data_IF_642595988124
#
_entry.id   IF_642595988124
#
_cell.length_a   1.000
_cell.length_b   1.000
_cell.length_c   1.000
_cell.angle_alpha   90.00
_cell.angle_beta   90.00
_cell.angle_gamma   90.00
#
_symmetry.space_group_name_H-M   'P 1'
#
loop_
_entity.id
_entity.type
_entity.pdbx_description
1 polymer ?
#
# COMPACT_ATOMS: atom_id res chain seq x y z
N UNK A 1 -11.16 33.53 36.34
CA UNK A 1 -10.22 32.96 37.28
C UNK A 1 -8.55 33.46 36.69
N UNK A 2 -7.75 34.25 37.60
CA UNK A 2 -6.40 34.93 37.06
C UNK A 2 -5.52 34.05 38.04
N UNK A 3 -4.55 33.59 36.59
CA UNK A 3 -3.72 32.75 37.32
C UNK A 3 -2.47 33.37 38.28
N UNK A 4 -2.71 33.04 39.71
CA UNK A 4 -1.47 33.48 40.18
C UNK A 4 -0.02 33.83 40.02
N UNK A 5 0.55 33.02 38.80
CA UNK A 5 1.76 33.02 38.62
C UNK A 5 2.23 34.19 37.52
N UNK A 6 1.54 35.29 37.21
CA UNK A 6 1.47 35.75 35.97
C UNK A 6 1.76 37.63 36.76
N UNK A 7 3.15 38.24 36.26
CA UNK A 7 3.29 39.77 37.04
C UNK A 7 2.99 40.25 35.18
N UNK A 8 2.65 41.44 35.36
CA UNK A 8 2.44 42.26 33.47
C UNK A 8 3.77 43.11 33.96
N UNK A 9 4.65 43.10 33.11
CA UNK A 9 6.01 43.39 32.87
C UNK A 9 5.81 45.05 32.18
N UNK A 10 5.12 44.93 31.07
CA UNK A 10 4.91 46.13 30.19
C UNK A 10 3.66 46.41 29.68
N UNK A 11 2.86 47.55 30.11
CA UNK A 11 1.52 47.80 29.26
C UNK A 11 1.94 48.63 28.05
N UNK A 12 1.58 48.66 26.74
CA UNK A 12 1.50 49.96 25.80
C UNK A 12 0.21 49.66 25.34
N UNK A 13 0.22 51.04 24.30
CA UNK A 13 -0.57 50.95 23.26
C UNK A 13 -1.37 50.07 22.45
N UNK A 14 -1.00 48.88 22.71
CA UNK A 14 -1.24 47.93 21.56
C UNK A 14 -1.06 46.30 22.60
N UNK A 15 -1.93 45.61 23.21
CA UNK A 15 -1.67 44.46 23.79
C UNK A 15 -1.10 44.62 25.15
N UNK A 16 -0.63 43.55 25.70
CA UNK A 16 -0.13 43.19 26.94
C UNK A 16 1.40 41.97 27.08
N UNK A 17 2.48 41.82 27.66
CA UNK A 17 3.64 41.41 27.94
C UNK A 17 3.74 40.64 29.34
N UNK A 18 3.23 39.28 29.45
CA UNK A 18 3.30 38.88 30.80
C UNK A 18 4.70 37.77 31.17
N UNK A 19 5.38 37.70 32.09
CA UNK A 19 6.16 36.97 32.11
C UNK A 19 5.52 36.10 32.96
N UNK A 20 5.75 34.87 32.55
CA UNK A 20 5.40 33.36 33.18
C UNK A 20 6.63 33.11 34.40
N UNK A 21 6.76 32.65 35.53
CA UNK A 21 7.34 32.13 36.64
C UNK A 21 7.26 30.82 36.82
N UNK A 22 8.75 29.99 37.11
CA UNK A 22 8.32 28.68 37.49
C UNK A 22 8.29 28.87 39.01
N UNK A 23 8.53 28.07 39.74
CA UNK A 23 7.93 27.87 40.86
C UNK A 23 9.65 28.09 42.21
N UNK A 24 10.18 28.52 41.12
CA UNK A 24 11.84 28.77 41.86
C UNK A 24 12.37 29.83 41.25
N UNK A 25 10.90 30.73 40.87
CA UNK A 25 11.16 32.41 40.64
C UNK A 25 11.81 32.67 38.90
N UNK A 26 12.40 31.74 38.41
CA UNK A 26 13.00 31.96 37.00
C UNK A 26 11.75 31.94 36.18
N UNK A 27 11.84 33.06 35.14
CA UNK A 27 11.23 33.41 33.71
C UNK A 27 11.26 31.95 32.90
N UNK A 28 9.92 31.62 32.78
CA UNK A 28 9.56 30.22 31.95
C UNK A 28 9.54 30.80 30.12
N UNK A 29 8.58 31.88 30.45
CA UNK A 29 8.09 32.82 29.03
C UNK A 29 7.62 33.84 29.06
N UNK A 30 7.79 34.39 28.03
CA UNK A 30 7.05 35.71 27.93
C UNK A 30 5.52 35.55 27.12
N UNK A 31 4.60 36.00 27.71
CA UNK A 31 3.29 35.68 27.08
C UNK A 31 2.80 37.33 26.82
N UNK A 32 2.25 37.12 24.98
CA UNK A 32 2.17 38.53 24.37
C UNK A 32 0.85 38.55 24.33
N UNK A 33 -0.15 38.82 24.64
CA UNK A 33 -1.46 38.95 24.57
C UNK A 33 -1.80 40.31 23.62
N UNK A 34 -3.24 40.11 22.68
CA UNK A 34 -4.34 41.28 22.76
C UNK A 34 -5.57 40.76 22.16
N UNK A 35 -6.44 41.86 22.07
CA UNK A 35 -7.95 41.49 21.82
C UNK A 35 -8.00 41.50 20.04
N UNK A 36 -8.36 40.72 19.87
CA UNK A 36 -8.92 39.91 18.28
C UNK A 36 -10.15 41.07 17.44
N UNK A 37 -9.84 41.88 16.16
CA UNK A 37 -10.68 43.19 16.11
C UNK A 37 -12.11 42.40 15.51
N UNK A 38 -12.00 41.36 15.44
CA UNK A 38 -13.31 40.28 14.79
C UNK A 38 -14.11 39.99 16.07
N UNK A 39 -13.77 39.30 17.07
CA UNK A 39 -14.72 38.94 18.02
C UNK A 39 -14.02 39.15 19.18
N UNK A 40 -13.24 40.24 19.82
CA UNK A 40 -12.86 40.31 20.76
C UNK A 40 -12.38 39.22 21.75
N UNK A 41 -11.93 38.37 21.01
CA UNK A 41 -11.47 37.31 21.64
C UNK A 41 -10.02 37.57 22.36
N UNK A 42 -9.46 36.86 23.27
CA UNK A 42 -8.18 37.10 23.74
C UNK A 42 -7.16 36.46 22.42
N UNK A 43 -6.03 36.93 22.03
CA UNK A 43 -5.31 35.68 21.34
C UNK A 43 -3.86 36.19 22.28
N UNK A 44 -3.34 35.03 22.15
CA UNK A 44 -2.23 35.19 22.51
C UNK A 44 -0.91 34.15 22.43
N UNK A 45 0.46 34.60 22.48
CA UNK A 45 1.74 33.46 21.95
C UNK A 45 2.95 33.49 22.99
N UNK A 46 3.52 32.53 23.09
CA UNK A 46 4.55 32.55 23.86
C UNK A 46 5.84 32.37 23.85
N UNK A 47 6.88 33.06 23.77
CA UNK A 47 8.27 33.59 23.49
C UNK A 47 9.13 33.48 24.72
N UNK A 48 10.68 32.93 24.24
CA UNK A 48 11.68 32.45 25.09
C UNK A 48 12.12 33.92 25.27
N UNK A 49 12.04 34.92 24.35
CA UNK A 49 12.35 36.66 24.84
C UNK A 49 11.27 37.51 25.13
N UNK A 50 11.70 38.54 26.03
CA UNK A 50 10.61 39.37 25.79
C UNK A 50 10.88 40.48 24.31
N UNK A 51 12.23 40.38 24.10
CA UNK A 51 12.04 40.73 22.68
C UNK A 51 11.35 40.35 21.30
N UNK A 52 10.80 38.96 21.04
CA UNK A 52 10.69 38.18 20.55
C UNK A 52 9.23 38.38 20.57
N UNK A 53 8.28 38.48 21.81
CA UNK A 53 7.45 38.98 22.09
C UNK A 53 6.95 40.69 21.67
N UNK A 54 7.67 40.98 21.96
CA UNK A 54 7.08 42.30 21.68
C UNK A 54 7.69 42.97 19.98
N UNK A 55 8.14 42.31 19.04
CA UNK A 55 8.11 42.47 17.67
C UNK A 55 7.19 41.80 17.27
N UNK A 56 6.57 40.52 17.67
CA UNK A 56 5.03 39.39 17.28
C UNK A 56 4.22 40.82 17.38
N UNK A 57 3.96 41.32 18.69
CA UNK A 57 2.87 42.30 18.85
C UNK A 57 3.10 43.54 18.34
N UNK A 58 4.30 44.01 17.55
CA UNK A 58 3.99 45.15 16.82
C UNK A 58 3.53 44.86 15.52
N UNK A 59 4.33 43.61 14.46
CA UNK A 59 3.62 43.19 13.68
C UNK A 59 2.00 42.61 13.48
N UNK A 60 1.44 42.32 14.77
CA UNK A 60 -0.15 41.90 14.83
C UNK A 60 -0.81 43.69 15.07
N UNK A 61 -0.15 44.69 15.32
CA UNK A 61 -0.50 45.82 15.63
C UNK A 61 -1.01 46.22 14.39
N UNK A 62 0.24 46.19 13.76
CA UNK A 62 0.13 46.44 11.96
C UNK A 62 -1.16 46.03 11.59
N UNK A 63 -1.43 44.37 11.76
CA UNK A 63 -1.93 43.85 10.55
C UNK A 63 -3.95 44.19 11.02
N UNK A 64 -3.83 44.41 12.39
CA UNK A 64 -5.17 44.73 13.16
C UNK A 64 -5.73 46.19 12.77
N UNK A 65 -4.27 47.31 12.93
CA UNK A 65 -4.81 48.56 12.22
C UNK A 65 -4.95 48.11 10.53
N UNK A 66 -4.40 47.55 9.77
CA UNK A 66 -4.76 47.36 8.23
C UNK A 66 -6.11 46.96 8.38
N UNK A 67 -6.82 46.03 9.14
CA UNK A 67 -8.00 45.42 8.90
C UNK A 67 -9.18 46.43 9.26
N UNK A 68 -9.26 47.15 10.19
CA UNK A 68 -9.55 48.65 10.84
C UNK A 68 -10.03 49.82 9.27
N UNK A 69 -8.71 49.67 9.13
CA UNK A 69 -8.95 50.61 7.56
C UNK A 69 -9.65 49.41 6.40
N UNK A 70 -9.96 48.62 6.62
CA UNK A 70 -10.53 47.67 5.10
C UNK A 70 -9.82 47.43 4.56
N UNK A 71 -8.37 47.61 4.32
CA UNK A 71 -6.70 47.69 3.97
C UNK A 71 -6.69 46.35 3.65
N UNK A 72 -6.90 45.41 4.88
CA UNK A 72 -6.89 43.78 4.72
C UNK A 72 -7.43 43.05 5.53
N UNK A 73 -8.02 41.74 5.78
CA UNK A 73 -8.73 41.10 6.45
C UNK A 73 -7.24 40.18 7.27
N UNK A 74 -8.07 40.53 8.60
CA UNK A 74 -7.42 39.95 9.73
C UNK A 74 -7.49 38.85 9.39
N UNK A 75 -6.87 38.08 9.96
CA UNK A 75 -6.84 36.82 9.94
C UNK A 75 -6.04 36.03 11.36
N UNK A 76 -6.40 35.19 12.17
CA UNK A 76 -5.77 34.64 13.70
C UNK A 76 -4.66 34.01 13.22
N UNK A 77 -3.75 34.49 14.07
CA UNK A 77 -2.09 33.81 13.98
C UNK A 77 -1.99 32.63 14.06
N UNK A 78 -2.59 31.33 14.36
CA UNK A 78 -2.22 29.97 14.60
C UNK A 78 -3.02 29.54 12.60
N UNK A 79 -4.44 30.64 12.27
CA UNK A 79 -4.24 30.53 10.97
C UNK A 79 -3.63 30.58 10.08
N UNK A 80 -2.91 31.91 10.14
CA UNK A 80 -1.97 32.52 9.01
C UNK A 80 -0.74 31.20 9.61
N UNK A 81 -0.48 30.87 10.53
CA UNK A 81 0.85 30.30 10.82
C UNK A 81 0.55 29.05 10.04
N UNK A 82 -0.80 28.27 10.28
CA UNK A 82 -1.51 27.00 9.32
C UNK A 82 -1.62 27.11 7.85
N UNK A 83 -1.72 28.32 7.13
CA UNK A 83 -1.64 28.86 5.96
C UNK A 83 -0.05 28.44 5.41
N UNK A 84 0.77 29.24 6.35
CA UNK A 84 2.14 29.43 5.65
C UNK A 84 2.60 28.10 5.78
N UNK A 85 2.58 26.95 6.85
CA UNK A 85 3.03 25.62 6.96
C UNK A 85 2.42 24.95 5.30
N UNK A 86 1.33 25.45 5.24
CA UNK A 86 0.32 24.90 4.27
C UNK A 86 1.00 24.96 3.10
N UNK A 87 1.39 26.41 2.55
CA UNK A 87 2.24 26.79 1.66
C UNK A 87 3.45 26.33 1.25
N UNK A 88 4.18 25.49 2.09
CA UNK A 88 5.83 25.27 2.41
C UNK A 88 5.53 23.73 2.42
N UNK A 89 4.88 23.13 2.09
CA UNK A 89 4.19 21.66 2.53
C UNK A 89 5.20 21.27 1.09
N UNK A 90 6.16 20.09 1.06
CA UNK A 90 6.20 19.84 -0.50
C UNK A 90 5.15 18.05 -0.73
N UNK A 91 5.59 17.91 -2.03
CA UNK A 91 4.95 17.09 -2.26
C UNK A 91 5.12 15.90 -1.52
N UNK A 92 6.86 15.43 -1.36
CA UNK A 92 7.26 14.42 -0.36
C UNK A 92 6.87 14.19 1.03
N UNK A 93 5.95 15.49 1.86
CA UNK A 93 5.53 15.71 2.72
C UNK A 93 3.93 14.54 2.89
N UNK A 94 3.84 15.20 1.67
CA UNK A 94 2.10 14.75 1.42
C UNK A 94 2.01 13.57 1.28
N UNK A 95 2.90 12.83 0.26
CA UNK A 95 3.15 11.92 -0.11
C UNK A 95 3.19 10.69 0.60
N UNK A 96 4.17 10.48 1.77
CA UNK A 96 4.40 9.97 2.57
C UNK A 96 3.45 10.09 3.53
N UNK A 97 2.76 11.03 3.91
CA UNK A 97 1.64 10.82 4.39
C UNK A 97 0.28 10.06 4.47
N UNK A 98 0.42 10.48 2.76
CA UNK A 98 -0.73 9.75 2.01
C UNK A 98 -0.46 7.64 2.07
N UNK A 99 0.60 7.89 1.47
CA UNK A 99 1.45 6.19 1.94
C UNK A 99 1.02 5.70 3.36
N UNK A 100 0.93 6.54 4.24
CA UNK A 100 0.97 6.05 5.78
C UNK A 100 -0.27 5.80 6.34
N UNK A 101 -1.26 7.08 6.21
CA UNK A 101 -3.12 6.63 6.30
C UNK A 101 -3.76 6.10 5.24
N UNK A 102 -3.19 5.56 3.72
CA UNK A 102 -4.11 5.36 3.29
C UNK A 102 -4.52 4.08 3.27
N UNK A 103 -5.74 3.56 3.22
CA UNK A 103 -6.83 2.57 3.56
C UNK A 103 -7.74 2.00 2.46
N UNK A 104 -8.18 0.65 2.45
CA UNK A 104 -9.16 0.76 1.65
C UNK A 104 -10.81 1.06 1.82
N UNK A 105 -11.35 1.29 0.55
CA UNK A 105 -12.75 1.54 0.88
C UNK A 105 -13.53 1.07 1.94
N UNK A 106 -13.10 -0.26 2.42
CA UNK A 106 -13.98 -0.43 3.65
C UNK A 106 -13.42 -0.02 4.82
N UNK A 107 -12.22 0.83 5.24
CA UNK A 107 -11.19 1.52 6.26
C UNK A 107 -10.56 0.57 6.49
N UNK A 108 -9.81 -0.33 6.12
CA UNK A 108 -9.16 -1.81 6.72
C UNK A 108 -7.71 -1.27 5.79
N UNK A 109 -6.65 -1.54 6.43
CA UNK A 109 -5.44 -1.22 6.35
C UNK A 109 -5.08 -2.35 5.16
N UNK A 110 -4.43 -1.44 4.03
CA UNK A 110 -3.33 -2.22 2.55
C UNK A 110 -3.22 -3.50 3.23
N UNK A 111 -3.40 -4.84 2.11
CA UNK A 111 -2.07 -5.88 2.38
C UNK A 111 -0.69 -5.43 2.31
N UNK A 112 0.17 -5.99 3.11
CA UNK A 112 1.63 -5.76 2.69
C UNK A 112 2.17 -5.81 1.34
N UNK A 113 1.76 -6.02 0.31
CA UNK A 113 2.58 -6.57 -1.00
C UNK A 113 1.24 -5.12 -1.86
N UNK A 114 0.23 -5.06 -1.68
CA UNK A 114 -0.63 -3.61 -2.14
C UNK A 114 0.15 -2.36 -1.72
N UNK A 115 0.42 -2.33 -0.26
CA UNK A 115 1.42 -1.22 0.62
C UNK A 115 2.84 -1.02 -0.33
N UNK A 116 3.25 -1.75 -0.42
CA UNK A 116 4.72 -2.41 -1.27
C UNK A 116 4.22 -1.42 -2.60
N UNK A 117 3.18 -2.02 -3.37
CA UNK A 117 3.01 -1.20 -4.85
C UNK A 117 3.03 -0.10 -4.67
N UNK A 118 1.67 0.45 -3.23
CA UNK A 118 1.93 2.09 -3.73
C UNK A 118 2.71 2.82 -3.54
N UNK A 119 4.26 2.50 -2.20
CA UNK A 119 5.11 3.07 -2.23
C UNK A 119 6.25 2.95 -3.32
N UNK A 120 6.24 1.99 -4.46
CA UNK A 120 6.50 2.09 -5.27
C UNK A 120 6.30 3.10 -6.68
N UNK A 121 5.16 2.73 -6.58
CA UNK A 121 4.36 3.72 -7.70
C UNK A 121 4.60 5.20 -6.97
N UNK A 122 4.39 5.53 -5.68
CA UNK A 122 4.74 7.10 -4.93
C UNK A 122 6.29 7.40 -5.19
N UNK A 123 6.90 6.20 -4.74
CA UNK A 123 8.58 6.42 -5.31
C UNK A 123 8.89 7.24 -6.46
N UNK A 124 8.10 6.56 -7.50
CA UNK A 124 8.21 7.14 -9.26
C UNK A 124 7.88 8.63 -9.19
N UNK A 125 6.59 8.61 -8.00
CA UNK A 125 6.19 10.16 -8.38
C UNK A 125 7.11 11.23 -7.65
N UNK A 126 7.98 10.69 -6.33
CA UNK A 126 8.89 11.45 -5.58
C UNK A 126 9.90 11.74 -6.34
N UNK A 127 10.33 10.92 -7.06
CA UNK A 127 11.27 10.90 -7.92
C UNK A 127 11.41 12.24 -8.69
N UNK A 128 10.15 12.99 -9.42
CA UNK A 128 9.56 13.58 -10.50
C UNK A 128 9.19 15.00 -9.81
N UNK A 129 7.96 14.51 -8.54
CA UNK A 129 7.89 16.38 -7.96
C UNK A 129 8.32 16.05 -6.43
N UNK A 130 9.14 15.09 -5.77
CA UNK A 130 9.51 15.58 -4.36
C UNK A 130 9.50 16.53 -3.78
N UNK A 131 10.99 17.36 -4.35
CA UNK A 131 11.20 18.68 -3.52
C UNK A 131 10.89 19.49 -3.95
N UNK A 132 9.42 19.86 -4.80
CA UNK A 132 8.68 20.73 -5.39
C UNK A 132 7.52 21.02 -3.79
N UNK A 133 7.20 22.30 -3.52
CA UNK A 133 5.97 22.54 -2.52
C UNK A 133 5.20 21.83 -3.47
N UNK A 134 3.51 21.89 -2.90
CA UNK A 134 2.41 21.67 -3.34
C UNK A 134 2.06 22.93 -4.27
N UNK A 135 2.35 23.99 -4.70
CA UNK A 135 1.53 25.75 -4.90
C UNK A 135 2.57 25.48 -6.00
N UNK A 136 4.17 24.52 -6.41
CA UNK A 136 4.75 24.78 -7.78
C UNK A 136 4.04 23.66 -8.54
N UNK A 137 3.28 22.46 -8.01
CA UNK A 137 3.20 21.42 -9.25
C UNK A 137 1.55 22.44 -9.41
N UNK A 138 2.09 23.37 -10.69
CA UNK A 138 1.11 23.70 -11.42
C UNK A 138 0.15 22.42 -12.35
N UNK A 139 -0.54 22.98 -13.29
CA UNK A 139 -1.32 21.88 -13.89
C UNK A 139 -0.22 22.05 -15.10
N UNK A 140 0.72 23.16 -15.67
CA UNK A 140 1.48 23.06 -16.66
C UNK A 140 2.61 22.02 -16.30
N UNK A 141 3.40 21.56 -14.74
CA UNK A 141 4.67 21.09 -14.64
C UNK A 141 3.51 19.60 -15.07
N UNK A 142 2.16 19.22 -14.83
CA UNK A 142 1.75 18.26 -14.43
C UNK A 142 1.56 17.85 -16.08
N UNK A 143 1.32 18.63 -17.05
CA UNK A 143 1.47 18.28 -18.03
C UNK A 143 2.85 18.42 -18.65
N UNK A 144 3.77 19.10 -18.78
CA UNK A 144 4.87 18.66 -19.39
C UNK A 144 5.09 17.43 -18.64
N UNK A 145 5.43 16.54 -16.98
CA UNK A 145 5.35 15.68 -16.98
C UNK A 145 4.60 14.25 -17.98
N UNK A 146 3.14 14.49 -18.05
CA UNK A 146 2.44 13.54 -18.75
C UNK A 146 2.50 12.88 -19.59
N UNK A 147 3.06 14.38 -20.78
CA UNK A 147 3.77 13.88 -22.38
C UNK A 147 4.92 14.00 -22.49
N UNK A 148 5.80 13.61 -21.43
CA UNK A 148 6.90 13.25 -21.31
C UNK A 148 7.10 11.96 -21.66
N UNK A 149 8.19 11.57 -21.73
CA UNK A 149 8.97 10.10 -22.19
C UNK A 149 8.77 9.30 -20.48
N UNK A 150 8.56 8.45 -20.37
CA UNK A 150 8.38 7.60 -18.74
C UNK A 150 9.24 6.15 -19.49
N UNK A 151 10.14 5.90 -18.55
CA UNK A 151 10.78 4.85 -18.84
C UNK A 151 10.34 3.87 -17.57
N UNK A 152 9.79 4.09 -17.21
CA UNK A 152 8.42 2.95 -15.94
C UNK A 152 8.23 1.72 -16.31
N UNK A 153 7.66 1.65 -17.57
CA UNK A 153 6.93 0.99 -18.48
C UNK A 153 5.68 1.16 -18.30
N UNK A 154 4.64 0.69 -19.32
CA UNK A 154 3.16 1.20 -19.74
C UNK A 154 2.38 0.63 -19.06
N UNK A 155 2.32 -0.21 -18.10
CA UNK A 155 1.56 -0.30 -16.62
C UNK A 155 1.88 0.27 -15.73
N UNK A 156 2.56 0.87 -15.28
CA UNK A 156 3.23 1.86 -13.95
C UNK A 156 2.56 3.20 -14.36
N UNK A 157 2.79 4.05 -15.38
CA UNK A 157 2.46 5.46 -15.80
C UNK A 157 0.75 5.49 -15.23
N UNK A 158 -0.60 4.27 -16.17
CA UNK A 158 -1.74 4.82 -15.44
C UNK A 158 -1.72 4.52 -13.91
N UNK A 159 -1.49 4.15 -13.12
CA UNK A 159 -1.26 4.12 -11.75
C UNK A 159 -0.53 5.06 -11.21
N UNK A 160 0.41 5.69 -11.67
CA UNK A 160 1.11 6.78 -11.51
C UNK A 160 0.08 8.26 -11.34
N UNK A 161 -0.32 8.24 -12.50
CA UNK A 161 -1.22 9.14 -12.64
C UNK A 161 -2.64 8.80 -11.84
N UNK A 162 -2.86 7.96 -11.52
CA UNK A 162 -4.59 7.67 -9.77
C UNK A 162 -3.60 7.80 -9.14
N UNK A 163 -2.08 7.79 -8.84
CA UNK A 163 -1.85 7.83 -7.36
C UNK A 163 -2.12 9.14 -7.40
N UNK A 164 -0.72 10.57 -8.40
CA UNK A 164 -0.93 11.69 -8.50
C UNK A 164 -2.08 12.89 -8.23
N UNK A 165 -3.11 12.13 -8.80
CA UNK A 165 -4.28 12.41 -8.93
C UNK A 165 -5.07 12.25 -7.10
N UNK A 166 -5.08 11.43 -6.57
CA UNK A 166 -5.33 10.66 -5.36
C UNK A 166 -4.55 11.81 -4.03
N UNK A 167 -3.44 11.97 -4.35
CA UNK A 167 -2.96 12.82 -3.58
C UNK A 167 -3.22 14.09 -3.58
N UNK A 168 -2.77 14.86 -4.69
CA UNK A 168 -3.76 16.03 -5.06
C UNK A 168 -5.15 16.46 -4.95
N UNK A 169 -6.12 15.56 -4.85
CA UNK A 169 -7.34 15.84 -4.04
C UNK A 169 -7.53 15.45 -2.48
N UNK A 170 -6.17 15.03 -1.97
CA UNK A 170 -6.15 14.84 -0.56
C UNK A 170 -5.48 15.81 -0.32
N UNK A 171 -4.37 16.80 -0.73
CA UNK A 171 -4.43 18.31 -0.97
C UNK A 171 -5.46 18.98 -0.47
N UNK A 172 -6.42 19.04 -1.46
CA UNK A 172 -7.93 19.62 -1.81
C UNK A 172 -9.12 19.58 -0.53
N UNK A 173 -8.33 18.77 0.34
CA UNK A 173 -9.72 18.23 1.41
C UNK A 173 -8.75 18.43 2.87
N UNK A 174 -9.43 18.95 3.98
CA UNK A 174 -9.41 19.22 5.41
C UNK A 174 -8.76 17.95 5.73
N UNK A 175 -8.48 16.84 5.52
CA UNK A 175 -8.63 15.29 6.17
C UNK A 175 -6.69 15.75 6.45
N UNK A 176 -6.01 16.58 6.22
CA UNK A 176 -4.62 16.39 6.79
C UNK A 176 -4.32 16.68 8.17
N UNK A 177 -5.68 17.45 8.95
CA UNK A 177 -6.13 18.21 9.83
C UNK A 177 -5.42 19.58 10.27
N UNK A 178 -4.91 20.02 9.23
CA UNK A 178 -4.96 21.74 9.11
C UNK A 178 -5.99 22.49 9.38
N UNK A 179 -6.88 22.15 9.32
CA UNK A 179 -8.37 22.70 9.36
C UNK A 179 -8.85 23.62 7.89
N UNK A 180 -8.02 23.57 7.23
CA UNK A 180 -8.55 23.99 6.09
C UNK A 180 -7.70 23.03 4.55
N UNK A 181 -8.05 23.33 3.67
CA UNK A 181 -7.77 22.35 2.18
C UNK A 181 -5.65 23.18 2.47
N UNK A 182 -5.04 21.87 2.00
CA UNK A 182 -3.92 22.82 1.33
C UNK A 182 -3.69 23.35 -0.26
N UNK A 183 -4.42 22.89 -1.13
CA UNK A 183 -4.67 23.28 -2.43
C UNK A 183 -5.90 24.01 -2.43
N UNK A 184 -6.64 24.77 -3.73
CA UNK A 184 -8.01 25.23 -3.97
C UNK A 184 -8.67 24.08 -5.01
N UNK A 185 -7.94 23.43 -5.50
CA UNK A 185 -8.10 22.75 -6.78
C UNK A 185 -7.01 21.85 -7.05
N UNK A 186 -7.73 20.67 -7.67
CA UNK A 186 -6.76 19.74 -7.59
C UNK A 186 -6.16 20.27 -9.08
N UNK A 187 -4.49 20.24 -9.20
CA UNK A 187 -3.64 20.83 -10.48
C UNK A 187 -4.34 19.51 -11.43
N UNK A 188 -4.19 18.31 -11.06
CA UNK A 188 -3.96 17.33 -11.86
C UNK A 188 -5.56 17.17 -12.83
N UNK A 189 -5.65 18.39 -13.75
CA UNK A 189 -7.13 18.19 -14.92
C UNK A 189 -7.18 17.13 -16.25
N UNK A 190 -5.77 16.52 -16.28
CA UNK A 190 -5.61 15.49 -17.59
C UNK A 190 -6.57 14.34 -17.50
N UNK A 191 -6.71 13.37 -18.63
CA UNK A 191 -7.47 12.33 -18.09
C UNK A 191 -6.42 10.87 -18.07
N UNK A 192 -7.18 9.95 -16.86
CA UNK A 192 -6.21 9.02 -16.43
C UNK A 192 -5.89 8.26 -17.65
N UNK A 193 -4.42 7.32 -18.47
CA UNK A 193 -4.64 6.70 -19.36
C UNK A 193 -5.30 5.55 -19.08
N UNK A 194 -5.99 4.68 -20.03
CA UNK A 194 -6.29 3.58 -19.62
C UNK A 194 -5.30 2.10 -19.13
N UNK A 195 -5.26 1.30 -18.48
CA UNK A 195 -4.41 0.69 -18.97
C UNK A 195 -4.23 0.07 -20.12
N UNK A 196 -3.25 -0.60 -20.43
CA UNK A 196 -2.83 -1.42 -21.67
C UNK A 196 -3.38 -2.33 -21.64
N UNK A 197 -3.79 -2.57 -22.83
CA UNK A 197 -4.59 -3.36 -22.90
C UNK A 197 -3.96 -4.77 -22.39
N UNK A 198 -3.96 -6.13 -21.95
CA UNK A 198 -3.46 -7.13 -21.79
C UNK A 198 -2.89 -8.06 -23.07
N UNK A 199 -1.83 -7.47 -23.04
CA UNK A 199 -0.93 -8.62 -24.26
C UNK A 199 -1.85 -9.82 -24.18
N UNK A 200 -2.83 -10.52 -25.11
CA UNK A 200 -3.53 -11.77 -24.92
C UNK A 200 -2.20 -12.83 -24.93
N UNK A 201 -1.41 -13.16 -24.00
CA UNK A 201 -0.83 -14.01 -23.89
C UNK A 201 -1.71 -15.53 -23.79
N UNK A 202 -2.34 -15.87 -24.77
CA UNK A 202 -2.64 -17.13 -25.07
C UNK A 202 -1.65 -18.02 -24.56
N UNK A 203 -1.79 -18.18 -23.34
CA UNK A 203 -0.38 -19.35 -23.16
C UNK A 203 -1.47 -20.40 -23.04
N UNK A 204 -1.36 -21.44 -23.93
CA UNK A 204 -2.07 -22.71 -23.94
C UNK A 204 -1.77 -23.17 -22.64
N UNK A 205 -3.16 -24.05 -21.84
CA UNK A 205 -2.91 -25.28 -21.30
C UNK A 205 -1.62 -26.07 -21.44
N UNK A 206 -0.66 -26.41 -20.15
CA UNK A 206 0.52 -27.45 -20.97
C UNK A 206 -0.13 -28.77 -21.31
N UNK A 207 0.41 -29.52 -22.09
CA UNK A 207 -0.22 -30.71 -22.54
C UNK A 207 0.18 -31.54 -21.55
N UNK A 208 0.33 -33.20 -21.08
CA UNK A 208 0.63 -33.79 -20.58
C UNK A 208 1.82 -34.21 -20.25
N UNK A 209 2.34 -34.63 -21.55
CA UNK A 209 4.06 -34.66 -21.82
C UNK A 209 4.82 -33.74 -20.85
N UNK A 210 4.34 -32.20 -21.87
CA UNK A 210 4.91 -30.45 -21.08
C UNK A 210 4.57 -30.53 -19.35
N UNK A 211 3.49 -30.95 -18.87
CA UNK A 211 3.59 -31.25 -17.32
C UNK A 211 4.42 -32.17 -16.90
N UNK A 212 4.80 -33.28 -17.25
CA UNK A 212 5.71 -34.60 -16.88
C UNK A 212 7.33 -34.13 -17.13
N UNK A 213 7.13 -33.47 -18.25
CA UNK A 213 8.53 -32.52 -18.16
C UNK A 213 9.02 -32.01 -17.56
N UNK A 214 7.76 -31.16 -17.04
CA UNK A 214 8.19 -29.62 -16.05
C UNK A 214 8.29 -30.59 -14.75
N UNK A 215 7.93 -31.22 -14.31
CA UNK A 215 7.83 -31.86 -13.36
C UNK A 215 9.01 -32.47 -12.77
N UNK A 216 9.56 -33.62 -14.01
CA UNK A 216 10.86 -33.95 -13.96
C UNK A 216 12.01 -33.23 -13.48
N UNK A 217 11.86 -31.90 -14.30
CA UNK A 217 12.73 -30.62 -14.42
C UNK A 217 12.66 -30.08 -12.85
N UNK A 218 11.32 -30.04 -11.70
CA UNK A 218 11.68 -28.78 -11.07
C UNK A 218 12.49 -30.18 -10.28
N UNK A 219 13.07 -29.20 -8.96
CA UNK A 219 13.77 -29.84 -7.48
C UNK A 219 12.99 -30.62 -7.13
N UNK A 220 13.04 -32.05 -6.47
CA UNK A 220 12.39 -32.86 -5.59
C UNK A 220 11.48 -32.77 -4.98
N UNK A 221 11.85 -31.64 -4.12
CA UNK A 221 11.16 -31.13 -2.54
C UNK A 221 9.94 -30.23 -3.11
N UNK A 222 10.04 -29.73 -4.00
CA UNK A 222 9.25 -29.19 -4.09
C UNK A 222 8.32 -29.35 -5.82
N UNK A 223 8.49 -30.54 -6.51
CA UNK A 223 8.33 -31.27 -7.79
C UNK A 223 6.64 -31.23 -7.96
N UNK A 224 6.42 -31.66 -6.58
CA UNK A 224 4.76 -32.31 -5.90
C UNK A 224 3.80 -30.73 -6.48
N UNK A 225 4.47 -29.71 -5.85
CA UNK A 225 3.71 -28.37 -6.28
C UNK A 225 2.70 -28.37 -7.49
N UNK A 226 3.74 -28.84 -8.70
CA UNK A 226 3.07 -28.78 -10.02
C UNK A 226 2.01 -29.47 -10.43
N UNK A 227 2.01 -30.67 -9.95
CA UNK A 227 0.93 -31.69 -10.08
C UNK A 227 -0.47 -31.13 -9.80
N UNK A 228 0.14 -31.06 -8.39
CA UNK A 228 -1.14 -30.65 -7.18
C UNK A 228 -1.82 -29.44 -7.64
N UNK A 229 -1.01 -28.61 -8.33
CA UNK A 229 -1.50 -27.37 -8.83
C UNK A 229 -2.60 -27.49 -10.35
N UNK A 230 -1.53 -28.27 -11.06
CA UNK A 230 -2.42 -28.55 -12.37
C UNK A 230 -3.19 -29.44 -12.25
N UNK A 231 -3.99 -30.60 -11.20
CA UNK A 231 -4.51 -31.82 -11.21
C UNK A 231 -5.58 -31.85 -10.08
N UNK A 232 -5.33 -31.07 -9.24
CA UNK A 232 -6.32 -31.08 -7.63
C UNK A 232 -6.79 -29.69 -7.63
N UNK A 233 -5.89 -28.51 -7.40
CA UNK A 233 -6.84 -27.49 -7.11
C UNK A 233 -6.56 -26.27 -7.81
N UNK A 234 -5.78 -25.98 -8.78
CA UNK A 234 -5.75 -24.71 -9.35
C UNK A 234 -5.19 -23.75 -8.81
N UNK A 235 -4.06 -23.82 -7.90
CA UNK A 235 -4.10 -22.99 -6.92
C UNK A 235 -3.05 -21.52 -7.17
N UNK A 236 -3.52 -20.58 -6.92
CA UNK A 236 -1.83 -19.47 -6.52
C UNK A 236 -0.48 -20.17 -6.02
N UNK A 237 0.28 -19.56 -6.89
CA UNK A 237 1.92 -19.75 -6.00
C UNK A 237 1.54 -19.64 -4.23
N UNK A 238 1.05 -18.44 -4.04
CA UNK A 238 1.17 -18.48 -2.83
C UNK A 238 0.23 -19.32 -1.93
N UNK A 239 -0.63 -19.59 -2.68
CA UNK A 239 -1.55 -21.13 -1.78
C UNK A 239 -0.50 -22.16 -2.11
N UNK A 240 0.13 -22.65 -2.73
CA UNK A 240 0.92 -24.10 -3.26
C UNK A 240 1.88 -23.78 -2.52
N UNK A 241 2.64 -22.80 -1.94
CA UNK A 241 3.34 -22.70 -0.79
C UNK A 241 3.39 -22.42 0.49
N UNK A 242 1.58 -21.88 0.96
CA UNK A 242 0.57 -22.51 1.92
C UNK A 242 0.40 -23.66 2.79
N UNK A 243 0.14 -24.59 1.78
CA UNK A 243 -0.16 -26.34 2.17
C UNK A 243 0.78 -26.68 3.42
N UNK A 244 -0.07 -27.32 3.99
CA UNK A 244 0.07 -28.13 5.51
C UNK A 244 0.02 -29.66 5.03
N UNK A 245 0.69 -30.38 5.76
CA UNK A 245 0.42 -31.67 6.28
C UNK A 245 -1.34 -31.91 6.51
N UNK A 246 -1.62 -30.98 7.27
CA UNK A 246 -2.96 -31.38 8.22
C UNK A 246 -4.05 -30.77 7.16
N UNK A 247 -3.89 -30.17 5.69
CA UNK A 247 -4.97 -29.65 4.61
C UNK A 247 -5.20 -30.86 4.13
N UNK A 248 -4.33 -32.46 4.15
CA UNK A 248 -4.70 -33.18 3.11
C UNK A 248 -5.50 -34.01 4.27
N UNK A 249 -7.05 -34.45 3.38
CA UNK A 249 -7.54 -36.28 3.80
C UNK A 249 -7.48 -36.99 2.67
N UNK A 250 -6.34 -38.11 3.04
CA UNK A 250 -5.73 -38.95 2.29
C UNK A 250 -6.77 -39.96 1.89
N UNK A 251 -7.69 -40.44 2.77
CA UNK A 251 -8.65 -41.24 3.07
C UNK A 251 -9.85 -40.83 2.24
N UNK A 252 -10.44 -39.50 2.65
CA UNK A 252 -11.35 -39.41 1.41
C UNK A 252 -11.03 -38.36 0.57
N UNK A 253 -9.73 -38.55 -0.05
CA UNK A 253 -9.50 -37.79 -0.93
C UNK A 253 -9.29 -36.58 -1.70
N UNK A 254 -9.29 -35.60 -0.22
CA UNK A 254 -9.35 -34.23 -0.62
C UNK A 254 -7.80 -33.59 0.00
N UNK A 255 -7.87 -32.46 -0.67
CA UNK A 255 -7.09 -31.32 -0.21
C UNK A 255 -7.99 -29.75 -0.07
N UNK A 256 -7.29 -29.29 1.54
CA UNK A 256 -7.80 -27.91 1.86
C UNK A 256 -7.13 -26.93 1.18
N UNK A 257 -7.45 -26.04 0.19
CA UNK A 257 -6.77 -24.69 0.43
C UNK A 257 -7.53 -23.72 0.88
N UNK A 258 -6.90 -23.25 2.31
CA UNK A 258 -7.48 -22.25 2.80
C UNK A 258 -6.33 -20.58 3.10
N UNK A 259 -5.28 -21.19 3.41
CA UNK A 259 -3.95 -20.28 3.76
C UNK A 259 -3.49 -19.84 2.25
N UNK A 260 -2.62 -18.46 2.51
CA UNK A 260 -1.73 -17.88 1.23
C UNK A 260 -0.13 -17.33 2.07
N UNK A 261 0.80 -17.51 1.72
CA UNK A 261 1.95 -17.27 2.21
C UNK A 261 2.12 -15.73 1.43
N UNK A 262 2.53 -14.61 2.31
CA UNK A 262 3.03 -13.45 1.59
C UNK A 262 4.14 -13.02 2.22
N UNK A 263 4.87 -11.79 1.71
CA UNK A 263 6.20 -11.12 2.65
C UNK A 263 5.17 -10.35 3.56
N UNK A 264 5.88 -10.56 4.53
CA UNK A 264 5.88 -9.21 5.04
C UNK A 264 6.54 -7.99 4.87
N UNK A 265 5.93 -6.71 5.49
CA UNK A 265 6.84 -5.57 4.43
C UNK A 265 7.59 -4.87 5.11
N UNK A 266 7.90 -5.04 6.45
CA UNK A 266 8.80 -4.45 7.65
C UNK A 266 9.71 -5.45 7.79
N UNK A 267 9.73 -6.48 8.05
CA UNK A 267 10.81 -7.76 7.87
C UNK A 267 11.47 -8.03 6.32
N UNK A 268 12.78 -7.73 6.34
CA UNK A 268 13.35 -8.08 5.26
C UNK A 268 13.81 -9.39 4.89
N UNK A 269 12.31 -10.66 4.60
CA UNK A 269 12.27 -11.96 4.44
C UNK A 269 11.28 -13.03 5.28
N UNK A 270 10.85 -12.06 6.50
CA UNK A 270 9.57 -13.34 7.25
C UNK A 270 8.79 -13.24 6.00
N UNK A 271 8.18 -14.22 5.76
CA UNK A 271 6.98 -15.32 5.48
C UNK A 271 5.82 -15.39 6.31
N UNK A 272 4.82 -14.39 5.98
CA UNK A 272 3.70 -15.08 6.74
C UNK A 272 2.41 -15.71 6.18
N UNK A 273 1.94 -16.61 6.82
CA UNK A 273 0.90 -17.27 6.29
C UNK A 273 -0.33 -16.25 6.94
N UNK A 274 -1.10 -15.91 5.29
CA UNK A 274 -2.09 -14.85 5.89
C UNK A 274 -3.48 -16.11 5.31
N UNK A 275 -4.80 -15.12 5.12
CA UNK A 275 -6.47 -15.63 4.84
C UNK A 275 -5.80 -15.56 3.23
N UNK A 276 -6.38 -16.36 1.96
CA UNK A 276 -6.44 -16.26 0.75
C UNK A 276 -6.40 -15.16 0.72
N UNK A 277 -6.85 -14.63 -0.76
CA UNK A 277 -7.16 -13.19 -1.32
C UNK A 277 -8.21 -12.57 -1.06
N UNK A 278 -9.70 -13.66 -1.25
CA UNK A 278 -10.61 -13.27 -1.41
C UNK A 278 -11.42 -14.79 -0.27
N UNK A 279 -13.01 -14.92 0.35
CA UNK A 279 -13.49 -15.51 0.82
C UNK A 279 -14.09 -17.17 0.11
N UNK A 280 -14.25 -16.70 -1.22
CA UNK A 280 -14.15 -17.84 -2.20
C UNK A 280 -12.99 -18.44 -2.13
N UNK A 281 -11.45 -17.92 -2.27
CA UNK A 281 -10.60 -18.90 -2.39
C UNK A 281 -10.58 -19.87 -1.31
N UNK A 282 -11.11 -20.08 -0.53
CA UNK A 282 -10.76 -20.82 0.69
C UNK A 282 -12.10 -22.48 0.01
N UNK A 283 -11.55 -23.34 -0.25
CA UNK A 283 -12.03 -24.67 -0.62
C UNK A 283 -11.68 -25.74 -0.71
N UNK A 284 -12.28 -26.89 -0.67
CA UNK A 284 -12.14 -28.22 -0.94
C UNK A 284 -12.14 -28.75 -2.01
N UNK A 285 -10.61 -29.19 -2.45
CA UNK A 285 -10.39 -29.49 -3.43
C UNK A 285 -10.10 -31.63 -3.88
N UNK A 286 -10.68 -31.97 -4.85
CA UNK A 286 -10.89 -33.23 -4.69
C UNK A 286 -9.14 -33.76 -4.86
N UNK A 287 -8.80 -34.93 -4.47
CA UNK A 287 -7.59 -35.04 -4.99
C UNK A 287 -7.24 -36.69 -5.50
N UNK A 288 -7.15 -36.82 -6.82
CA UNK A 288 -6.92 -37.46 -8.15
C UNK A 288 -6.34 -39.10 -7.16
N UNK A 289 -6.49 -39.75 -7.51
CA UNK A 289 -6.43 -41.22 -6.78
C UNK A 289 -4.78 -41.45 -7.48
N UNK A 290 -4.11 -41.26 -8.47
CA UNK A 290 -3.09 -40.63 -9.07
C UNK A 290 -1.89 -40.00 -7.58
N UNK A 291 -2.46 -39.29 -7.21
CA UNK A 291 -1.64 -37.97 -6.27
C UNK A 291 -1.58 -38.53 -5.09
N UNK A 292 -2.45 -39.15 -4.98
CA UNK A 292 -2.53 -39.85 -3.22
C UNK A 292 -1.04 -40.62 -2.90
N UNK A 293 -0.59 -41.63 -3.59
CA UNK A 293 0.79 -42.13 -3.52
C UNK A 293 1.66 -40.72 -3.39
N UNK A 294 1.83 -40.36 -4.09
CA UNK A 294 2.78 -39.03 -4.55
C UNK A 294 3.15 -38.05 -3.32
N UNK A 295 1.95 -38.00 -2.33
CA UNK A 295 1.79 -36.87 -1.76
C UNK A 295 2.26 -37.72 0.14
N UNK A 296 1.87 -38.91 -0.11
CA UNK A 296 2.24 -39.90 0.86
C UNK A 296 3.70 -39.65 1.20
N UNK A 297 4.52 -40.01 -0.36
CA UNK A 297 6.01 -40.31 -0.25
C UNK A 297 6.36 -38.73 -0.03
N UNK A 298 5.84 -37.72 -0.59
CA UNK A 298 6.75 -36.45 -0.43
C UNK A 298 6.22 -36.00 1.39
N UNK A 299 5.34 -36.68 1.93
CA UNK A 299 5.30 -36.12 3.60
C UNK A 299 5.91 -36.64 3.82
N UNK A 300 6.68 -38.16 3.74
CA UNK A 300 7.40 -39.27 4.52
C UNK A 300 8.75 -38.52 4.29
N UNK A 301 9.00 -37.82 3.20
CA UNK A 301 10.06 -37.67 2.73
C UNK A 301 10.42 -36.09 3.19
N UNK A 302 9.68 -35.59 3.95
CA UNK A 302 9.67 -34.17 4.13
C UNK A 302 11.46 -34.26 5.58
N UNK A 303 11.90 -32.79 5.09
CA UNK A 303 13.07 -32.29 5.48
C UNK A 303 12.98 -32.29 7.07
N UNK A 304 12.18 -31.72 7.69
CA UNK A 304 11.58 -30.92 9.13
C UNK A 304 10.23 -31.79 9.22
N UNK A 305 9.82 -33.38 9.92
CA UNK A 305 8.50 -33.47 10.34
C UNK A 305 7.60 -32.52 11.50
N UNK A 306 8.88 -31.88 12.22
CA UNK A 306 8.00 -30.99 13.17
C UNK A 306 6.92 -29.84 12.38
N UNK A 307 7.68 -29.33 11.34
CA UNK A 307 7.00 -28.14 10.46
C UNK A 307 6.23 -28.72 9.87
N UNK A 308 4.85 -27.63 9.92
CA UNK A 308 3.41 -28.41 9.63
C UNK A 308 3.12 -28.26 7.74
N UNK A 309 4.11 -27.57 7.19
CA UNK A 309 4.38 -26.95 5.70
C UNK A 309 4.96 -28.36 4.59
N UNK A 310 3.90 -28.47 3.49
CA UNK A 310 3.98 -29.71 3.18
C UNK A 310 5.43 -29.18 2.06
N UNK A 311 5.50 -27.97 1.93
CA UNK A 311 6.68 -27.10 0.91
C UNK A 311 7.53 -26.46 1.71
N UNK A 312 8.77 -26.70 2.09
CA UNK A 312 9.73 -26.80 3.08
C UNK A 312 10.87 -25.33 2.76
N UNK A 313 10.89 -24.31 3.67
CA UNK A 313 12.47 -23.48 2.76
C UNK A 313 13.52 -24.86 3.80
N UNK A 314 14.30 -24.38 2.95
CA UNK A 314 15.43 -25.34 2.94
C UNK A 314 16.73 -25.04 4.08
N UNK A 315 16.09 -23.47 4.47
CA UNK A 315 17.08 -22.53 5.12
C UNK A 315 16.53 -22.24 6.47
N UNK A 316 15.10 -22.48 6.89
CA UNK A 316 14.36 -22.32 8.16
C UNK A 316 13.58 -23.39 8.72
N UNK A 317 12.50 -22.71 9.32
CA UNK A 317 11.40 -24.01 9.73
C UNK A 317 10.03 -23.40 9.15
N UNK A 318 10.42 -22.23 7.77
CA UNK A 318 8.61 -21.98 7.69
C UNK A 318 8.71 -22.31 5.93
N UNK A 319 7.26 -22.04 5.52
CA UNK A 319 7.03 -22.51 3.97
C UNK A 319 8.15 -22.43 3.02
N UNK A 320 7.87 -22.88 2.11
CA UNK A 320 8.71 -22.32 0.90
C UNK A 320 7.71 -21.37 0.65
N UNK A 321 9.39 -20.20 0.00
CA UNK A 321 9.12 -18.73 -0.44
C UNK A 321 8.73 -19.19 -1.80
N UNK A 322 7.26 -18.49 -2.07
CA UNK A 322 6.60 -17.63 -3.66
C UNK A 322 7.67 -17.63 -4.64
N UNK A 323 8.81 -16.77 -4.18
CA UNK A 323 9.77 -16.43 -5.09
C UNK A 323 10.82 -17.36 -5.34
N UNK A 324 11.15 -18.46 -4.08
CA UNK A 324 11.66 -19.33 -4.84
C UNK A 324 11.19 -20.41 -5.53
N UNK A 325 9.63 -20.73 -4.86
CA UNK A 325 8.98 -21.85 -5.95
C UNK A 325 9.09 -21.36 -7.74
N UNK A 326 8.95 -19.86 -7.71
CA UNK A 326 8.56 -19.01 -9.22
C UNK A 326 10.39 -19.57 -9.62
N UNK A 327 10.83 -19.23 -9.00
CA UNK A 327 12.59 -19.23 -9.63
C UNK A 327 12.94 -20.74 -9.94
N UNK A 328 12.47 -21.98 -9.06
CA UNK A 328 12.32 -23.27 -9.52
C UNK A 328 11.50 -23.49 -10.51
N UNK A 329 10.31 -22.87 -10.69
CA UNK A 329 9.89 -23.31 -12.19
C UNK A 329 9.71 -22.39 -13.05
N UNK A 330 10.57 -21.20 -12.85
CA UNK A 330 11.31 -20.87 -14.20
C UNK A 330 12.70 -21.59 -14.56
N UNK A 331 13.48 -21.70 -14.19
CA UNK A 331 14.21 -22.82 -14.11
C UNK A 331 13.71 -23.81 -14.75
N UNK A 332 13.50 -24.88 -14.34
CA UNK A 332 12.35 -26.14 -14.80
C UNK A 332 11.73 -25.64 -16.45
N UNK A 333 11.17 -24.86 -16.25
CA UNK A 333 10.30 -24.22 -17.71
C UNK A 333 11.19 -24.26 -18.93
N UNK A 334 12.47 -23.67 -18.54
CA UNK A 334 13.49 -23.90 -19.74
C UNK A 334 14.12 -24.88 -20.35
N UNK A 335 14.08 -26.11 -18.98
CA UNK A 335 14.82 -27.24 -19.21
C UNK A 335 13.64 -28.04 -19.84
N UNK A 336 12.31 -27.88 -19.39
CA UNK A 336 11.28 -28.52 -20.23
C UNK A 336 10.65 -28.45 -21.24
N UNK A 337 11.21 -27.29 -22.28
CA UNK A 337 10.88 -26.63 -22.98
C UNK A 337 9.17 -25.96 -23.33
N UNK A 338 9.34 -25.33 -22.55
CA UNK A 338 8.00 -24.19 -22.44
C UNK A 338 8.35 -22.94 -21.49
N UNK A 339 8.58 -22.33 -21.99
CA UNK A 339 9.45 -21.19 -22.15
C UNK A 339 8.70 -20.01 -21.59
N UNK A 340 7.48 -20.17 -22.21
CA UNK A 340 6.08 -19.10 -22.17
C UNK A 340 5.49 -19.32 -21.04
N UNK A 341 5.48 -20.37 -20.24
CA UNK A 341 4.38 -20.97 -19.09
C UNK A 341 5.32 -19.97 -18.08
N UNK A 342 3.92 -20.13 -17.02
CA UNK A 342 4.49 -19.27 -15.51
C UNK A 342 3.89 -20.57 -14.78
N UNK A 343 3.93 -20.40 -13.54
CA UNK A 343 3.19 -21.14 -12.61
C UNK A 343 1.98 -20.91 -12.56
N UNK A 344 1.15 -19.79 -13.18
CA UNK A 344 -0.34 -19.12 -13.13
C UNK A 344 -0.91 -19.93 -14.33
N UNK A 345 -0.09 -20.78 -15.44
CA UNK A 345 -0.37 -21.79 -16.50
C UNK A 345 -0.90 -22.96 -15.69
N UNK A 346 -0.05 -23.39 -15.16
CA UNK A 346 -0.75 -24.51 -14.36
C UNK A 346 -2.37 -24.53 -13.74
N UNK A 347 -2.43 -23.41 -13.57
CA UNK A 347 -3.94 -23.24 -13.37
C UNK A 347 -5.00 -22.84 -13.91
N UNK A 348 -4.33 -22.62 -15.17
CA UNK A 348 -5.43 -22.67 -16.31
C UNK A 348 -5.57 -23.95 -16.96
N UNK A 349 -4.51 -24.68 -17.10
CA UNK A 349 -4.46 -25.90 -17.39
C UNK A 349 -5.27 -26.82 -16.60
N UNK A 350 -5.50 -26.36 -15.51
CA UNK A 350 -6.23 -27.57 -14.19
C UNK A 350 -7.48 -27.06 -14.60
N UNK A 351 -7.95 -25.69 -15.21
CA UNK A 351 -9.41 -25.15 -15.12
C UNK A 351 -9.85 -25.85 -16.97
N UNK A 352 -8.79 -25.61 -17.26
CA UNK A 352 -9.42 -26.33 -19.08
C UNK A 352 -9.33 -27.56 -19.25
N UNK A 353 -8.48 -28.49 -18.00
CA UNK A 353 -8.70 -30.30 -17.77
C UNK A 353 -9.81 -30.29 -17.59
N UNK A 354 -10.14 -29.29 -16.46
CA UNK A 354 -11.75 -29.50 -15.85
C UNK A 354 -12.88 -29.43 -17.00
N UNK A 355 -12.60 -28.55 -17.59
CA UNK A 355 -13.96 -27.70 -18.20
C UNK A 355 -14.14 -29.55 -19.20
N UNK A 356 -12.76 -29.94 -19.60
CA UNK A 356 -12.93 -31.03 -21.29
C UNK A 356 -12.88 -32.25 -20.47
N UNK A 357 -13.80 -32.18 -19.47
CA UNK A 357 -13.52 -33.72 -18.74
C UNK A 357 -15.65 -33.39 -18.14
N UNK A 358 -16.07 -32.48 -18.81
CA UNK A 358 -17.11 -32.37 -18.35
C UNK A 358 -17.53 -31.44 -17.39
N UNK A 359 -16.61 -31.13 -16.50
CA UNK A 359 -16.85 -29.74 -15.63
C UNK A 359 -17.64 -28.87 -16.11
N UNK A 360 -18.72 -27.85 -15.02
CA UNK A 360 -19.21 -26.73 -15.25
C UNK A 360 -18.67 -25.40 -15.51
N UNK A 361 -18.70 -24.54 -15.98
CA UNK A 361 -18.20 -23.30 -15.61
C UNK A 361 -18.22 -23.04 -14.38
N UNK A 362 -19.42 -23.28 -13.55
CA UNK A 362 -19.40 -22.92 -12.50
C UNK A 362 -18.65 -24.04 -11.31
N UNK A 363 -18.31 -24.57 -11.66
CA UNK A 363 -17.32 -25.90 -10.85
C UNK A 363 -15.99 -25.44 -10.91
N UNK A 364 -15.77 -25.12 -12.12
CA UNK A 364 -14.64 -24.68 -12.47
C UNK A 364 -14.02 -23.64 -11.83
N UNK A 365 -14.95 -22.31 -11.57
CA UNK A 365 -14.92 -21.09 -10.99
C UNK A 365 -14.92 -21.54 -9.43
N UNK A 366 -15.77 -22.12 -8.73
CA UNK A 366 -15.64 -22.80 -7.50
C UNK A 366 -13.87 -23.33 -7.16
N UNK A 367 -13.77 -24.35 -8.09
CA UNK A 367 -12.46 -25.46 -7.89
C UNK A 367 -11.55 -24.78 -7.93
N UNK A 368 -11.06 -23.57 -8.67
CA UNK A 368 -10.34 -22.75 -8.56
C UNK A 368 -10.04 -21.37 -7.85
N UNK A 369 -11.47 -21.34 -6.84
CA UNK A 369 -11.84 -20.28 -6.21
C UNK A 369 -11.68 -18.57 -6.74
N UNK A 370 -11.76 -18.43 -8.11
CA UNK A 370 -12.04 -17.24 -8.68
C UNK A 370 -13.27 -16.98 -8.54
N UNK A 371 -13.89 -15.16 -8.60
CA UNK A 371 -15.47 -14.85 -8.36
C UNK A 371 -15.74 -14.13 -9.70
N UNK A 372 -15.02 -14.32 -10.69
CA UNK A 372 -14.74 -13.48 -12.19
C UNK A 372 -14.65 -14.23 -13.08
N UNK A 373 -16.12 -14.76 -14.04
CA UNK A 373 -16.05 -15.78 -15.25
C UNK A 373 -15.01 -15.28 -16.13
N UNK A 374 -14.35 -14.13 -16.40
CA UNK A 374 -13.40 -13.54 -17.26
C UNK A 374 -12.16 -14.47 -16.57
N UNK A 375 -11.53 -14.50 -15.51
CA UNK A 375 -10.63 -15.59 -15.27
C UNK A 375 -10.67 -16.69 -15.98
N UNK A 376 -11.43 -17.41 -16.09
CA UNK A 376 -12.07 -18.79 -16.32
C UNK A 376 -12.16 -18.95 -18.26
N UNK A 377 -12.51 -17.70 -18.71
CA UNK A 377 -12.88 -17.58 -20.03
C UNK A 377 -11.76 -16.92 -20.83
N UNK A 378 -10.54 -16.69 -20.17
CA UNK A 378 -8.99 -16.25 -20.95
C UNK A 378 -8.50 -17.24 -21.08
#
# INVERSE_FOLDING_TARGET
MTDPDLEVTRIRRFGTIVARKRSDGSISAWLARYSSPVDGRRVQRSFESVRDAESWLAGEHELVEMHRRGLKQWVHPTDRDRRKKAGSMTFDELADWYVDTHRKPDGTALRGAARRNLRTDVGHLKDVFGGMTLKQITPDVISKWYFGEHAEGEWVFPRMCQRLKAIMNLACSDKFGTGMPLLASNPFTLPIPPDPEPKSWEVPPLTGTQLAALYESMPEFDRLSVLLTAWAGGMRIGEACALRVSDFNLEARTMMVNHSVCRVEHDLGELRLGPTKSKHSIRVCPLPDLLVPLVREHIANRKDESSPYLFQSRRGKGPLAPTTLGNHFRQAREQAGCTTATFRTLRVTHATLLMQNGGTLRETMDNIGDSTQEVVMR
#
